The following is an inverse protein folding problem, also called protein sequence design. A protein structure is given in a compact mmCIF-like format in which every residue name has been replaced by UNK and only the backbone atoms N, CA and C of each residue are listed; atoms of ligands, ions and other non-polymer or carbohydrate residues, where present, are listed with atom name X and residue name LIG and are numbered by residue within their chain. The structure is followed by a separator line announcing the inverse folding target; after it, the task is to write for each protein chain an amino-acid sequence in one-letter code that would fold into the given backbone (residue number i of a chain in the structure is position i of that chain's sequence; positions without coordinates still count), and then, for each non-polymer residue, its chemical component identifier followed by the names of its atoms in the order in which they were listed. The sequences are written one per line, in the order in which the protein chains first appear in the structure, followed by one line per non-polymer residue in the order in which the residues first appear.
data_IF_818734164993
#
_entry.id   IF_818734164993
#
_cell.length_a   1.000
_cell.length_b   1.000
_cell.length_c   1.000
_cell.angle_alpha   90.00
_cell.angle_beta   90.00
_cell.angle_gamma   90.00
#
_symmetry.space_group_name_H-M   'P 1'
#
loop_
_entity.id
_entity.type
_entity.pdbx_description
1 polymer ?
#
# COMPACT_ATOMS: atom_id res chain seq x y z
N UNK A 1 -0.07 -16.72 -18.90
CA UNK A 1 1.34 -16.15 -18.43
C UNK A 1 1.18 -16.29 -17.39
N UNK A 2 2.35 -16.20 -16.50
CA UNK A 2 2.72 -16.86 -14.83
C UNK A 2 2.55 -15.81 -14.09
N UNK A 3 2.59 -16.21 -12.77
CA UNK A 3 2.14 -15.17 -11.69
C UNK A 3 3.95 -15.07 -11.16
N UNK A 4 3.83 -13.67 -10.55
CA UNK A 4 5.22 -14.12 -9.77
C UNK A 4 5.06 -14.80 -8.37
N UNK A 5 6.26 -15.12 -8.26
CA UNK A 5 6.66 -15.91 -6.99
C UNK A 5 6.60 -15.38 -5.63
N UNK A 6 6.59 -15.82 -4.12
CA UNK A 6 6.15 -14.98 -3.14
C UNK A 6 7.96 -15.73 -3.22
N UNK A 7 8.78 -13.90 -2.77
CA UNK A 7 10.01 -14.13 -2.36
C UNK A 7 11.27 -14.20 -3.66
N UNK A 8 10.41 -13.63 -5.30
CA UNK A 8 10.93 -14.03 -6.29
C UNK A 8 11.42 -12.06 -6.40
N UNK A 9 12.55 -12.16 -7.34
CA UNK A 9 13.02 -10.73 -7.29
C UNK A 9 12.84 -10.10 -8.58
N UNK A 10 12.56 -8.79 -9.19
CA UNK A 10 12.07 -8.34 -10.46
C UNK A 10 12.89 -8.97 -11.25
N UNK A 11 14.23 -9.51 -11.50
CA UNK A 11 15.35 -9.86 -12.30
C UNK A 11 14.91 -11.09 -12.66
N UNK A 12 14.49 -12.07 -11.93
CA UNK A 12 13.91 -13.89 -11.66
C UNK A 12 13.41 -13.31 -12.56
N UNK A 13 12.09 -12.87 -12.12
CA UNK A 13 10.74 -12.73 -13.03
C UNK A 13 10.39 -12.21 -14.09
N UNK A 14 11.18 -11.14 -14.16
CA UNK A 14 11.23 -10.54 -15.78
C UNK A 14 11.73 -11.56 -16.93
N UNK A 15 12.74 -12.40 -16.35
CA UNK A 15 13.76 -13.59 -17.49
C UNK A 15 12.42 -14.78 -17.22
N UNK A 16 12.12 -14.89 -16.19
CA UNK A 16 10.80 -16.32 -16.07
C UNK A 16 9.63 -15.71 -17.56
N UNK A 17 9.23 -14.39 -17.16
CA UNK A 17 8.18 -13.85 -17.64
C UNK A 17 8.01 -14.08 -19.26
N UNK A 18 9.24 -12.95 -19.42
CA UNK A 18 9.76 -12.99 -20.94
C UNK A 18 10.07 -14.23 -21.88
N UNK A 19 10.95 -15.28 -21.52
CA UNK A 19 10.70 -16.57 -21.72
C UNK A 19 9.62 -18.03 -22.02
N UNK A 20 8.81 -17.42 -21.25
CA UNK A 20 7.78 -18.01 -20.79
C UNK A 20 6.64 -18.23 -22.30
N UNK A 21 6.75 -19.93 -22.79
CA UNK A 21 5.63 -20.17 -23.97
C UNK A 21 4.55 -19.53 -24.35
N UNK A 22 3.66 -19.57 -23.40
CA UNK A 22 2.70 -18.70 -23.18
C UNK A 22 2.43 -17.15 -23.43
N UNK A 23 3.60 -16.47 -22.95
CA UNK A 23 3.58 -15.00 -22.87
C UNK A 23 4.25 -14.74 -24.26
N UNK A 24 5.33 -15.70 -24.91
CA UNK A 24 5.75 -15.04 -26.21
C UNK A 24 4.46 -15.68 -27.37
N UNK A 25 3.90 -16.34 -27.23
CA UNK A 25 2.67 -16.76 -28.28
C UNK A 25 1.61 -15.49 -27.85
N UNK A 26 1.24 -15.49 -27.02
CA UNK A 26 0.48 -14.04 -26.30
C UNK A 26 0.98 -12.46 -27.01
N UNK A 27 2.56 -11.87 -27.17
CA UNK A 27 3.32 -11.55 -27.14
C UNK A 27 4.14 -11.58 -27.53
N UNK A 28 4.41 -11.78 -29.12
CA UNK A 28 5.37 -12.37 -29.56
C UNK A 28 6.60 -11.69 -29.67
N UNK A 29 5.97 -9.79 -30.19
CA UNK A 29 6.93 -8.49 -29.77
C UNK A 29 8.09 -8.88 -28.60
N UNK A 30 9.09 -8.45 -28.83
CA UNK A 30 9.97 -8.73 -26.90
C UNK A 30 9.82 -7.13 -26.69
N UNK A 31 9.45 -6.03 -27.17
CA UNK A 31 9.49 -5.05 -26.73
C UNK A 31 7.98 -4.63 -25.87
N UNK A 32 7.23 -5.19 -26.44
CA UNK A 32 5.41 -5.33 -26.02
C UNK A 32 5.34 -6.45 -24.81
N UNK A 33 6.19 -7.51 -25.18
CA UNK A 33 6.18 -8.60 -24.20
C UNK A 33 6.88 -7.91 -22.54
N UNK A 34 7.90 -7.31 -22.87
CA UNK A 34 8.30 -6.78 -21.33
C UNK A 34 8.07 -5.85 -20.86
N UNK A 35 6.72 -4.92 -21.39
CA UNK A 35 5.68 -3.96 -20.72
C UNK A 35 4.75 -4.81 -20.12
N UNK A 36 3.93 -5.92 -20.78
CA UNK A 36 2.88 -6.01 -19.98
C UNK A 36 3.69 -7.48 -18.69
N UNK A 37 4.85 -7.79 -18.69
CA UNK A 37 5.63 -8.54 -18.19
C UNK A 37 6.03 -7.40 -16.81
N UNK A 38 6.56 -6.20 -17.19
CA UNK A 38 6.71 -5.44 -16.13
C UNK A 38 5.42 -4.83 -15.55
N UNK A 39 4.09 -4.69 -16.22
CA UNK A 39 3.54 -3.90 -15.70
C UNK A 39 2.54 -5.09 -14.62
N UNK A 40 2.72 -6.44 -14.89
CA UNK A 40 1.99 -7.12 -14.19
C UNK A 40 2.91 -7.64 -13.06
N UNK A 41 4.33 -7.44 -12.65
CA UNK A 41 4.94 -7.68 -11.83
C UNK A 41 4.60 -6.46 -10.93
N UNK A 42 4.52 -5.12 -11.55
CA UNK A 42 3.57 -4.04 -10.45
C UNK A 42 2.19 -4.26 -9.60
N UNK A 43 1.58 -4.80 -10.86
CA UNK A 43 -0.03 -5.42 -10.04
C UNK A 43 0.41 -5.80 -8.94
N UNK A 44 1.27 -6.94 -8.90
CA UNK A 44 1.29 -8.10 -8.01
C UNK A 44 1.95 -7.50 -6.57
N UNK A 45 2.80 -6.58 -6.86
CA UNK A 45 3.75 -6.47 -5.63
C UNK A 45 3.09 -5.16 -5.41
N UNK A 46 2.67 -4.09 -5.97
CA UNK A 46 1.42 -3.22 -4.44
C UNK A 46 -0.02 -4.05 -4.57
N UNK A 47 -0.36 -5.40 -4.56
CA UNK A 47 -1.38 -5.82 -3.93
C UNK A 47 -1.16 -6.97 -2.73
N UNK A 48 -2.03 -6.63 -1.82
CA UNK A 48 -2.00 -7.72 -0.74
C UNK A 48 -0.77 -7.30 -0.03
N UNK A 49 -0.92 -5.68 -0.01
CA UNK A 49 -0.13 -4.84 0.91
C UNK A 49 -1.10 -4.67 2.24
N UNK A 50 -0.19 -4.30 3.56
CA UNK A 50 -0.51 -3.72 4.42
C UNK A 50 -0.27 -2.27 4.36
N UNK A 51 -1.31 -1.49 4.41
CA UNK A 51 -1.01 -0.07 4.04
C UNK A 51 -1.87 0.76 4.98
N UNK A 52 -1.23 1.95 5.57
CA UNK A 52 -2.23 2.78 6.62
C UNK A 52 -1.83 3.72 5.98
N UNK A 53 -2.80 4.80 6.98
CA UNK A 53 -3.03 6.11 6.58
C UNK A 53 -3.82 7.23 7.98
N UNK A 54 -2.06 8.39 8.22
CA UNK A 54 -2.72 8.88 9.36
C UNK A 54 -4.47 9.62 8.92
N UNK A 55 -5.35 10.23 9.42
CA UNK A 55 -6.34 10.88 9.27
C UNK A 55 -6.11 12.10 9.05
N UNK A 56 -5.44 12.88 10.33
CA UNK A 56 -5.49 14.42 10.10
C UNK A 56 -4.40 14.86 8.84
N UNK A 57 -5.17 15.53 7.77
CA UNK A 57 -4.41 15.79 6.61
C UNK A 57 -4.20 15.26 5.92
N UNK A 58 -4.62 13.85 6.00
CA UNK A 58 -4.34 13.08 4.90
C UNK A 58 -5.64 12.17 4.62
N UNK A 59 -6.14 11.50 5.47
CA UNK A 59 -7.71 10.76 5.33
C UNK A 59 -8.86 11.79 5.27
N UNK A 60 -8.74 12.81 5.95
CA UNK A 60 -9.56 13.87 6.33
C UNK A 60 -9.82 14.93 4.74
N UNK A 61 -8.87 14.49 3.80
CA UNK A 61 -8.49 15.46 2.22
C UNK A 61 -9.32 14.23 1.75
N UNK A 62 -9.61 14.87 0.33
CA UNK A 62 -10.60 14.49 -0.73
C UNK A 62 -9.60 13.57 -1.44
N UNK A 63 -8.05 13.88 -1.37
CA UNK A 63 -7.02 13.76 -1.92
C UNK A 63 -6.94 12.19 -1.34
N UNK A 64 -6.52 12.30 0.14
CA UNK A 64 -6.52 10.67 0.88
C UNK A 64 -7.34 10.29 0.84
N UNK A 65 -8.62 10.41 1.02
CA UNK A 65 -9.65 9.65 0.47
C UNK A 65 -10.00 8.92 -0.35
N UNK A 66 -9.88 9.64 -1.84
CA UNK A 66 -9.79 8.97 -3.09
C UNK A 66 -8.30 7.87 -2.96
N UNK A 67 -7.35 8.41 -2.50
CA UNK A 67 -5.93 7.29 -2.93
C UNK A 67 -6.42 5.87 -1.70
N UNK A 68 -6.98 6.02 -0.67
CA UNK A 68 -7.36 4.94 0.23
C UNK A 68 -8.35 4.06 -0.76
N UNK A 69 -9.49 4.76 -1.22
CA UNK A 69 -10.33 3.61 -1.91
C UNK A 69 -9.65 2.52 -2.79
N UNK A 70 -8.63 3.41 -3.25
CA UNK A 70 -8.21 2.68 -4.73
C UNK A 70 -7.48 2.38 -4.54
N UNK A 71 -6.95 2.09 -3.17
CA UNK A 71 -5.78 1.19 -2.56
C UNK A 71 -5.68 -0.24 -1.87
N UNK A 72 -7.20 0.41 -1.15
CA UNK A 72 -8.36 -0.49 -0.41
C UNK A 72 -8.85 -1.80 -1.69
N UNK A 73 -8.63 -1.70 -2.91
CA UNK A 73 -9.60 -2.33 -4.25
C UNK A 73 -8.39 -3.76 -3.94
N UNK A 74 -7.28 -3.43 -3.63
CA UNK A 74 -6.13 -4.80 -3.54
C UNK A 74 -5.07 -4.83 -2.55
N UNK A 75 -6.02 -3.78 -1.18
CA UNK A 75 -4.40 -4.05 -0.19
C UNK A 75 -5.43 -4.01 0.84
N UNK A 76 -4.89 -4.00 2.25
CA UNK A 76 -5.22 -3.93 3.40
C UNK A 76 -5.06 -3.27 3.83
N UNK A 77 -6.27 -1.88 4.08
CA UNK A 77 -6.05 -0.91 4.71
C UNK A 77 -6.09 -0.50 6.05
N UNK A 78 -5.26 0.09 6.52
CA UNK A 78 -5.93 0.45 7.78
C UNK A 78 -5.69 2.17 8.29
N UNK A 79 -6.44 2.79 9.10
CA UNK A 79 -6.16 3.66 9.93
C UNK A 79 -5.52 3.90 11.30
N UNK A 80 -3.93 4.57 11.28
CA UNK A 80 -3.50 4.81 12.21
C UNK A 80 -3.17 6.22 12.13
N UNK A 81 -3.55 6.51 13.82
CA UNK A 81 -3.99 8.13 14.05
C UNK A 81 -2.92 8.26 15.04
N UNK A 82 -2.28 9.57 15.81
CA UNK A 82 -2.01 10.23 16.89
C UNK A 82 -2.84 10.39 17.78
N UNK A 83 -4.70 10.84 17.15
CA UNK A 83 -5.76 11.01 18.07
C UNK A 83 -5.78 10.44 19.09
N UNK A 84 -6.56 10.91 19.87
CA UNK A 84 -6.71 10.00 21.60
C UNK A 84 -7.73 8.98 21.49
N UNK A 85 -8.90 9.59 20.38
CA UNK A 85 -10.43 8.90 20.25
C UNK A 85 -10.49 8.60 18.54
N UNK A 86 -10.90 7.28 18.29
CA UNK A 86 -11.50 7.10 16.83
C UNK A 86 -12.69 7.91 16.22
N UNK A 87 -13.33 8.25 17.32
CA UNK A 87 -14.91 8.70 16.69
C UNK A 87 -14.69 9.56 15.06
N UNK A 88 -14.24 10.41 15.32
CA UNK A 88 -14.05 11.00 14.16
C UNK A 88 -13.70 10.44 12.63
N UNK A 89 -12.91 9.33 13.07
CA UNK A 89 -11.95 8.48 11.92
C UNK A 89 -13.09 7.58 11.21
N UNK A 90 -14.53 7.22 12.35
CA UNK A 90 -15.43 5.67 11.63
C UNK A 90 -15.85 6.35 10.64
N UNK A 91 -16.72 7.34 10.56
CA UNK A 91 -16.93 7.88 9.28
C UNK A 91 -16.35 7.94 8.33
N UNK A 92 -15.02 8.40 7.84
CA UNK A 92 -14.23 7.86 7.17
C UNK A 92 -13.77 6.60 6.71
N UNK A 93 -13.62 5.66 7.57
CA UNK A 93 -13.07 4.51 7.82
C UNK A 93 -14.63 3.51 7.10
N UNK A 94 -15.76 3.96 7.43
CA UNK A 94 -16.88 3.38 6.62
C UNK A 94 -17.13 3.82 5.33
N UNK A 95 -16.72 4.86 4.80
CA UNK A 95 -16.82 5.57 3.46
C UNK A 95 -15.85 4.78 2.66
N UNK A 96 -14.77 4.33 3.53
CA UNK A 96 -13.59 3.76 2.26
C UNK A 96 -13.88 2.39 2.29
N UNK A 97 -14.15 1.84 3.82
CA UNK A 97 -14.56 -0.17 3.77
C UNK A 97 -13.91 -0.38 4.37
N UNK A 98 -13.28 0.99 5.60
CA UNK A 98 -11.89 -0.04 6.01
C UNK A 98 -13.19 -0.57 7.44
N UNK A 99 -12.99 -2.20 8.37
CA UNK A 99 -13.74 -2.22 9.67
C UNK A 99 -12.81 -1.50 10.55
N UNK A 100 -14.13 -0.88 11.86
CA UNK A 100 -13.47 -1.11 12.98
C UNK A 100 -12.22 -1.55 13.75
N UNK A 101 -11.58 -2.68 13.23
CA UNK A 101 -10.67 -3.70 14.15
C UNK A 101 -9.63 -3.11 13.36
N UNK A 102 -9.29 -2.31 12.10
CA UNK A 102 -8.29 -2.18 12.10
C UNK A 102 -8.19 -0.03 11.30
N UNK A 103 -8.82 0.45 12.57
CA UNK A 103 -8.85 1.93 13.16
C UNK A 103 -8.33 2.23 14.14
N UNK A 104 -7.30 2.64 14.30
CA UNK A 104 -6.21 2.74 15.24
C UNK A 104 -5.82 4.75 15.68
N UNK A 105 -6.67 4.57 17.12
CA UNK A 105 -6.33 5.70 17.91
C UNK A 105 -4.93 5.76 19.03
N UNK A 106 -3.48 5.91 18.52
CA UNK A 106 -2.81 5.69 19.65
C UNK A 106 -2.71 6.66 20.13
N UNK A 107 -2.67 7.71 20.03
CA UNK A 107 -2.42 9.19 21.31
C UNK A 107 -1.47 9.77 21.26
N UNK A 108 -0.60 9.38 20.72
CA UNK A 108 0.42 10.02 20.49
C UNK A 108 1.60 9.56 18.94
N UNK A 109 2.61 10.61 18.34
CA UNK A 109 3.24 9.89 17.06
C UNK A 109 4.25 9.02 17.58
N UNK A 110 4.98 8.81 18.62
CA UNK A 110 5.36 7.84 19.17
C UNK A 110 4.87 6.36 18.99
N UNK A 111 3.39 6.30 19.39
CA UNK A 111 2.68 5.22 19.69
C UNK A 111 2.58 5.19 18.21
N UNK A 112 2.08 5.80 17.43
CA UNK A 112 2.01 5.82 15.87
C UNK A 112 2.84 4.65 15.27
N UNK A 113 3.95 5.67 15.32
CA UNK A 113 5.06 4.71 14.28
C UNK A 113 5.12 3.08 15.29
N UNK A 114 4.86 2.93 16.58
CA UNK A 114 5.15 1.65 17.25
C UNK A 114 4.20 0.83 16.53
N UNK A 115 3.08 1.41 16.57
CA UNK A 115 1.72 0.74 16.27
C UNK A 115 2.30 0.27 14.53
N UNK A 116 2.66 1.17 13.67
CA UNK A 116 2.98 0.43 12.72
C UNK A 116 3.93 -0.42 11.88
N UNK A 117 4.91 -0.49 12.75
CA UNK A 117 5.64 -1.41 12.83
C UNK A 117 5.30 -2.81 13.49
N UNK A 118 4.34 -2.65 14.88
CA UNK A 118 4.10 -3.65 15.65
C UNK A 118 3.00 -4.76 14.18
N UNK A 119 2.05 -3.96 13.72
CA UNK A 119 1.09 -4.62 12.22
C UNK A 119 1.66 -4.94 11.35
N UNK A 120 3.34 -4.81 11.28
CA UNK A 120 4.13 -5.15 10.03
C UNK A 120 3.79 -4.24 8.43
N UNK A 121 3.09 -3.06 8.64
CA UNK A 121 2.35 -2.44 7.65
C UNK A 121 3.61 -2.34 6.82
N UNK A 122 3.33 -2.41 5.60
CA UNK A 122 4.14 -2.01 4.46
C UNK A 122 4.77 -0.37 3.75
N UNK A 123 3.48 0.24 4.07
CA UNK A 123 3.92 1.29 4.12
C UNK A 123 2.72 2.47 4.68
N UNK A 124 2.86 3.34 4.98
CA UNK A 124 2.43 4.20 6.09
C UNK A 124 2.40 5.70 5.38
N UNK A 125 1.00 6.52 4.92
CA UNK A 125 1.05 7.76 4.25
C UNK A 125 0.42 8.58 5.73
N UNK A 126 1.68 9.56 5.98
CA UNK A 126 1.69 10.63 6.79
C UNK A 126 1.87 11.94 6.22
N UNK A 127 1.38 13.29 6.58
CA UNK A 127 1.91 14.35 6.18
C UNK A 127 3.07 14.86 7.56
N UNK A 128 3.48 14.30 8.05
CA UNK A 128 4.42 14.72 9.35
C UNK A 128 5.75 13.96 8.91
N UNK A 129 6.55 14.59 8.38
CA UNK A 129 8.06 14.45 8.17
C UNK A 129 8.55 13.87 9.40
N UNK A 130 8.67 14.22 10.45
CA UNK A 130 9.54 13.43 11.40
C UNK A 130 9.00 11.91 11.55
N UNK A 131 7.70 11.61 11.20
CA UNK A 131 7.33 10.48 11.39
C UNK A 131 7.85 9.59 10.00
N UNK A 132 7.51 10.10 8.85
CA UNK A 132 8.42 9.95 7.67
C UNK A 132 9.50 9.14 7.87
N UNK A 133 10.41 10.07 8.41
CA UNK A 133 11.61 10.00 8.92
C UNK A 133 11.84 8.72 10.02
N UNK A 134 11.24 8.72 11.03
CA UNK A 134 11.23 7.20 11.97
C UNK A 134 10.66 6.36 11.28
N UNK A 135 10.11 6.46 10.23
CA UNK A 135 9.42 4.89 9.76
C UNK A 135 10.71 4.51 8.22
N UNK A 136 11.14 5.63 8.19
CA UNK A 136 12.47 4.86 7.16
C UNK A 136 11.61 4.42 5.72
N UNK A 137 11.54 3.71 5.18
CA UNK A 137 11.47 3.48 4.25
C UNK A 137 10.19 3.31 3.94
N UNK A 138 9.24 2.40 4.75
CA UNK A 138 8.11 2.48 5.34
C UNK A 138 7.02 3.59 4.92
N UNK A 139 7.57 4.78 5.11
CA UNK A 139 6.74 6.04 5.43
C UNK A 139 6.96 7.09 3.85
N UNK A 140 5.61 7.19 3.71
CA UNK A 140 5.21 7.84 2.15
C UNK A 140 4.76 9.40 2.77
N UNK A 141 5.35 10.08 2.53
CA UNK A 141 5.24 11.71 2.92
C UNK A 141 3.95 12.17 1.69
N UNK A 142 2.61 12.37 2.31
CA UNK A 142 1.76 12.91 2.06
C UNK A 142 1.46 14.10 1.67
N UNK A 143 1.16 14.67 0.50
CA UNK A 143 1.42 16.23 0.34
C UNK A 143 -0.20 16.67 0.03
#
# INVERSE_FOLDING_TARGET
MPNPKKGENSIDWMKRCMEDAESVNSYPDANQRYVVCKSKWHSVNFSNQKISFDYDGVLSTEKGTNLAIELAKSNVVYIISARSNKDKMMNKATLVGIPSSRVYATGSNKQKIEKVNSLGINKHYDNNPDVITALGNKGKLFK
#
